data_IF_436605064141
#
_entry.id   IF_436605064141
#
_cell.length_a   1.000
_cell.length_b   1.000
_cell.length_c   1.000
_cell.angle_alpha   90.00
_cell.angle_beta   90.00
_cell.angle_gamma   90.00
#
_symmetry.space_group_name_H-M   'P 1'
#
loop_
_entity.id
_entity.type
_entity.pdbx_description
1 polymer ?
#
# COMPACT_ATOMS: atom_id res chain seq x y z
N UNK A 1 -0.25 1.99 -6.49
CA UNK A 1 0.74 1.21 -5.86
C UNK A 1 1.34 1.71 -4.19
N UNK A 2 2.16 2.39 -4.86
CA UNK A 2 2.82 3.55 -3.79
C UNK A 2 2.13 3.89 -3.06
N UNK A 3 1.05 5.30 -3.45
CA UNK A 3 0.06 5.81 -2.64
C UNK A 3 -0.74 4.53 -1.49
N UNK A 4 -1.00 3.39 -2.39
CA UNK A 4 -1.71 2.88 -1.85
C UNK A 4 -1.07 2.09 -0.46
N UNK A 5 0.14 2.13 -0.68
CA UNK A 5 0.62 1.24 0.08
C UNK A 5 1.24 2.25 1.66
N UNK A 6 2.14 3.32 0.83
CA UNK A 6 1.51 4.48 2.56
C UNK A 6 0.11 5.03 2.86
N UNK A 7 -0.58 4.73 2.01
CA UNK A 7 -2.18 4.99 2.82
C UNK A 7 -2.30 3.58 3.58
N UNK A 8 -2.15 3.00 3.91
CA UNK A 8 -2.05 1.51 4.88
C UNK A 8 -1.51 1.34 5.35
N UNK A 9 -0.33 1.60 5.40
CA UNK A 9 1.09 1.53 6.13
C UNK A 9 0.99 2.14 7.49
N UNK A 10 0.81 1.55 8.64
CA UNK A 10 0.40 2.15 10.13
C UNK A 10 1.46 3.59 10.31
N UNK A 11 2.72 3.18 9.72
CA UNK A 11 3.81 3.91 10.02
C UNK A 11 4.00 5.65 9.62
N UNK A 12 3.38 5.36 8.49
CA UNK A 12 3.05 6.94 7.51
C UNK A 12 1.80 7.20 7.88
N UNK A 13 1.74 7.65 9.60
CA UNK A 13 0.75 8.33 9.75
C UNK A 13 0.91 10.26 8.82
N UNK A 14 0.48 10.41 7.39
CA UNK A 14 0.21 11.56 7.31
C UNK A 14 -0.81 12.27 7.76
N UNK A 15 -0.26 13.46 8.75
CA UNK A 15 -1.47 14.49 8.96
C UNK A 15 -2.22 15.32 8.42
N UNK A 16 -1.98 14.84 6.41
CA UNK A 16 -2.26 15.87 5.52
C UNK A 16 -4.12 14.45 5.01
N UNK A 17 -3.98 13.79 5.52
CA UNK A 17 -5.09 12.54 4.87
C UNK A 17 -5.78 11.75 5.87
N UNK A 18 -7.17 11.26 5.59
CA UNK A 18 -7.99 10.82 6.46
C UNK A 18 -7.16 9.30 6.43
N UNK A 19 -7.35 8.77 8.06
CA UNK A 19 -6.79 7.15 8.15
C UNK A 19 -6.84 6.24 7.41
N UNK A 20 -6.27 5.67 6.75
CA UNK A 20 -6.81 4.62 6.13
C UNK A 20 -8.05 4.72 5.07
N UNK A 21 -8.36 6.27 4.25
CA UNK A 21 -9.25 6.59 3.55
C UNK A 21 -9.72 5.82 2.52
N UNK A 22 -9.04 5.19 1.87
CA UNK A 22 -8.76 4.02 0.96
C UNK A 22 -9.68 3.30 1.05
N UNK A 23 -9.93 2.74 2.40
CA UNK A 23 -10.56 1.56 3.25
C UNK A 23 -12.14 2.62 3.24
N UNK A 24 -11.88 3.66 3.12
CA UNK A 24 -13.48 4.26 3.17
C UNK A 24 -14.30 4.23 1.69
N UNK A 25 -13.58 4.60 0.84
CA UNK A 25 -13.68 4.56 -0.55
C UNK A 25 -13.79 3.18 -0.92
N UNK A 26 -13.20 1.85 -0.21
CA UNK A 26 -13.43 0.66 -1.00
C UNK A 26 -12.52 0.18 -1.80
N UNK A 27 -11.88 1.01 -1.77
CA UNK A 27 -10.40 0.54 -3.02
C UNK A 27 -9.81 -0.49 -2.81
N UNK A 28 -10.38 -1.34 -3.83
CA UNK A 28 -9.50 -2.75 -3.97
C UNK A 28 -8.06 -2.57 -4.68
N UNK A 29 -7.33 -1.87 -3.17
CA UNK A 29 -5.80 -1.55 -3.62
C UNK A 29 -5.19 -3.07 -4.05
N UNK A 30 -3.88 -3.01 -4.79
CA UNK A 30 -2.97 -4.23 -4.55
C UNK A 30 -2.87 -5.27 -3.28
N UNK A 31 -2.60 -4.38 -2.11
CA UNK A 31 -2.60 -4.83 -0.73
C UNK A 31 -3.78 -5.71 -0.58
N UNK A 32 -5.34 -5.41 -0.46
CA UNK A 32 -6.29 -6.00 -0.61
C UNK A 32 -6.35 -6.92 -1.68
N UNK A 33 -6.19 -7.18 -3.11
CA UNK A 33 -6.15 -7.83 -4.11
C UNK A 33 -5.22 -9.08 -3.45
N UNK A 34 -4.17 -8.72 -3.12
CA UNK A 34 -3.11 -9.76 -2.36
C UNK A 34 -3.39 -10.91 -1.52
N UNK A 35 -3.99 -9.91 -0.10
CA UNK A 35 -4.85 -10.55 0.91
C UNK A 35 -6.25 -11.74 0.79
N UNK A 36 -7.04 -11.09 0.09
CA UNK A 36 -8.39 -11.70 -0.86
C UNK A 36 -7.50 -13.10 -1.66
N UNK A 37 -6.43 -13.25 -2.33
CA UNK A 37 -5.99 -14.39 -2.84
C UNK A 37 -5.55 -15.65 -2.30
N UNK A 38 -4.63 -14.86 -1.20
CA UNK A 38 -3.89 -15.98 -0.34
C UNK A 38 -3.99 -16.10 0.93
N UNK A 39 -5.30 -15.84 1.48
CA UNK A 39 -6.37 -16.16 2.68
C UNK A 39 -7.30 -16.36 2.17
N UNK A 40 -7.99 -17.20 2.25
CA UNK A 40 -9.38 -17.42 1.86
C UNK A 40 -10.67 -17.42 3.16
N UNK A 41 -9.79 -17.27 4.28
CA UNK A 41 -10.66 -16.85 5.61
C UNK A 41 -10.57 -15.36 5.67
N UNK A 42 -9.24 -15.12 5.49
CA UNK A 42 -9.77 -12.94 5.19
C UNK A 42 -10.65 -12.33 3.99
N UNK A 43 -10.89 -13.50 3.39
CA UNK A 43 -11.58 -12.94 1.83
C UNK A 43 -12.87 -12.37 2.18
N UNK A 44 -13.73 -13.43 2.61
CA UNK A 44 -15.20 -13.40 3.24
C UNK A 44 -15.53 -12.61 4.52
N UNK A 45 -14.49 -12.05 5.59
CA UNK A 45 -13.98 -11.01 6.34
C UNK A 45 -13.99 -9.82 5.58
N UNK A 46 -13.05 -9.62 4.97
CA UNK A 46 -12.83 -8.21 4.25
C UNK A 46 -13.93 -7.67 2.94
N UNK A 47 -14.38 -9.00 2.58
CA UNK A 47 -15.38 -8.88 1.85
C UNK A 47 -17.12 -8.33 2.57
N UNK A 48 -17.21 -9.01 3.85
CA UNK A 48 -17.55 -8.64 4.82
C UNK A 48 -18.00 -6.84 5.43
N UNK A 49 -16.99 -6.32 5.58
CA UNK A 49 -16.81 -5.30 6.14
C UNK A 49 -17.10 -4.40 4.44
N UNK A 50 -16.64 -4.50 3.15
CA UNK A 50 -17.08 -3.95 1.87
C UNK A 50 -18.26 -3.66 1.70
N UNK A 51 -18.87 -4.66 2.53
CA UNK A 51 -20.56 -4.96 1.97
C UNK A 51 -21.36 -3.96 3.24
N UNK A 52 -21.07 -4.30 4.72
CA UNK A 52 -21.15 -3.37 5.33
C UNK A 52 -21.16 -1.98 4.98
N UNK A 53 -20.42 -1.44 4.70
CA UNK A 53 -19.83 -0.36 3.90
C UNK A 53 -21.11 0.03 2.57
N UNK A 54 -21.17 -0.43 2.17
CA UNK A 54 -22.49 -0.38 0.79
C UNK A 54 -23.31 0.07 1.08
N UNK A 55 -23.89 -0.39 1.91
CA UNK A 55 -25.02 0.01 2.86
C UNK A 55 -25.39 0.89 3.77
N UNK A 56 -24.19 1.87 4.74
CA UNK A 56 -24.11 2.77 5.09
C UNK A 56 -23.72 3.95 4.83
N UNK A 57 -24.05 5.29 4.93
CA UNK A 57 -23.82 6.17 4.48
C UNK A 57 -22.74 7.29 5.73
N UNK A 58 -21.39 5.96 5.24
CA UNK A 58 -20.55 6.89 5.96
C UNK A 58 -19.22 5.98 6.02
N UNK A 59 -18.11 6.58 6.39
CA UNK A 59 -16.76 5.89 6.19
C UNK A 59 -16.81 4.81 7.53
N UNK A 60 -16.11 3.73 6.87
CA UNK A 60 -15.84 2.19 8.20
C UNK A 60 -15.41 2.72 9.56
N UNK A 61 -16.15 1.87 9.84
CA UNK A 61 -15.72 2.01 11.62
C UNK A 61 -14.05 1.59 11.86
N UNK A 62 -13.54 2.54 12.58
CA UNK A 62 -12.22 2.69 13.38
C UNK A 62 -11.55 0.98 13.17
N UNK A 63 -12.56 -0.09 14.32
CA UNK A 63 -12.06 -1.40 14.36
C UNK A 63 -12.25 -2.06 12.86
N UNK A 64 -12.99 -1.74 11.94
CA UNK A 64 -12.84 -2.43 10.90
C UNK A 64 -11.98 -2.14 10.28
N UNK A 65 -11.19 -1.42 10.36
CA UNK A 65 -10.07 -0.72 9.37
C UNK A 65 -8.74 -1.60 9.97
N UNK A 66 -8.84 -1.28 11.36
CA UNK A 66 -7.51 -1.92 11.80
C UNK A 66 -7.89 -3.71 11.74
N UNK A 67 -8.79 -4.53 12.04
CA UNK A 67 -8.54 -5.52 11.67
C UNK A 67 -8.37 -5.93 10.06
N UNK A 68 -8.68 -4.94 9.16
CA UNK A 68 -8.41 -5.31 7.76
C UNK A 68 -6.68 -5.46 7.85
N UNK A 69 -6.38 -4.09 8.17
CA UNK A 69 -4.50 -4.23 8.15
C UNK A 69 -3.86 -5.31 8.96
N UNK A 70 -4.42 -5.90 10.31
CA UNK A 70 -4.15 -6.54 10.36
C UNK A 70 -4.18 -8.03 9.70
N UNK A 71 -5.19 -8.43 9.11
CA UNK A 71 -5.36 -9.54 8.20
C UNK A 71 -3.84 -8.82 6.94
N UNK A 72 -4.05 -8.10 6.63
CA UNK A 72 -3.13 -7.19 5.49
C UNK A 72 -1.31 -7.53 6.02
N UNK A 73 -1.40 -7.59 7.34
CA UNK A 73 0.02 -8.16 7.63
C UNK A 73 0.26 -9.16 7.84
N UNK A 74 -1.17 -10.24 8.18
CA UNK A 74 -0.94 -11.73 9.01
C UNK A 74 -0.91 -11.79 7.12
N UNK A 75 -1.74 -11.81 6.35
CA UNK A 75 -1.01 -12.60 4.87
C UNK A 75 0.20 -12.03 4.02
N UNK A 76 1.10 -11.58 4.87
CA UNK A 76 2.29 -10.72 3.98
C UNK A 76 1.45 -9.56 3.08
N UNK A 77 1.12 -8.98 2.71
CA UNK A 77 0.52 -8.27 1.96
C UNK A 77 1.45 -6.80 1.63
N UNK A 78 1.87 -6.77 2.59
CA UNK A 78 2.74 -5.49 2.87
C UNK A 78 4.28 -5.66 2.28
N UNK A 79 4.69 -7.04 2.62
CA UNK A 79 5.92 -7.35 2.22
C UNK A 79 6.14 -7.39 0.67
N UNK A 80 4.56 -8.35 0.00
CA UNK A 80 4.81 -8.56 -1.04
C UNK A 80 4.52 -7.29 -2.06
N UNK A 81 3.92 -6.08 -1.56
CA UNK A 81 3.55 -5.12 -2.23
C UNK A 81 5.11 -4.23 -2.24
N UNK A 82 5.65 -4.37 -1.21
CA UNK A 82 7.27 -3.47 -1.33
C UNK A 82 7.89 -4.20 -1.98
N UNK A 83 8.11 -5.63 -1.99
CA UNK A 83 8.92 -6.47 -2.65
C UNK A 83 8.85 -6.23 -4.43
N UNK A 84 7.27 -6.03 -4.47
CA UNK A 84 6.98 -5.27 -5.79
C UNK A 84 7.53 -3.92 -6.42
N UNK A 85 7.32 -3.34 -5.43
CA UNK A 85 7.66 -1.85 -5.79
C UNK A 85 9.26 -1.67 -5.79
N UNK A 86 9.94 -2.68 -5.53
CA UNK A 86 11.60 -2.59 -5.33
C UNK A 86 11.60 -3.33 -6.80
N UNK A 87 11.22 -4.70 -6.90
CA UNK A 87 11.12 -5.07 -8.72
C UNK A 87 11.07 -3.71 -9.56
N UNK A 88 9.87 -2.83 -9.44
CA UNK A 88 9.60 -2.45 -10.66
C UNK A 88 11.01 -0.77 -10.59
N UNK A 89 11.17 -0.55 -9.63
CA UNK A 89 12.06 0.37 -9.12
C UNK A 89 13.24 0.01 -10.22
N UNK A 90 13.70 -0.98 -9.77
CA UNK A 90 15.45 -1.54 -10.29
C UNK A 90 14.76 -1.88 -11.93
N UNK A 91 13.55 -2.47 -12.45
CA UNK A 91 13.38 -2.39 -13.39
C UNK A 91 12.98 -0.98 -14.61
N UNK A 92 12.50 0.12 -14.15
CA UNK A 92 12.39 1.49 -14.17
C UNK A 92 13.94 1.58 -14.43
N UNK A 93 15.10 1.74 -13.81
CA UNK A 93 16.07 2.17 -13.41
C UNK A 93 17.69 1.24 -14.09
N UNK A 94 17.04 0.07 -14.44
CA UNK A 94 17.63 -0.80 -15.92
C UNK A 94 17.39 0.18 -17.36
N UNK A 95 15.91 0.24 -17.37
CA UNK A 95 15.09 0.99 -18.91
C UNK A 95 15.79 2.38 -19.29
N UNK A 96 15.85 3.08 -18.13
CA UNK A 96 16.61 4.25 -17.77
C UNK A 96 18.02 4.09 -18.40
N UNK A 97 18.92 3.34 -17.70
CA UNK A 97 20.17 2.84 -18.47
C UNK A 97 20.25 2.76 -19.86
N UNK A 98 18.95 1.70 -19.99
CA UNK A 98 19.18 1.09 -21.45
C UNK A 98 18.88 2.31 -22.40
N UNK A 99 17.98 3.60 -22.07
CA UNK A 99 18.00 4.38 -23.29
C UNK A 99 18.85 5.19 -23.02
N UNK A 100 19.69 5.58 -21.90
CA UNK A 100 21.14 6.32 -21.90
C UNK A 100 21.97 5.51 -22.84
N UNK A 101 21.98 4.53 -22.97
CA UNK A 101 23.10 3.96 -23.50
C UNK A 101 22.57 3.85 -25.50
N UNK A 102 21.43 4.09 -25.60
CA UNK A 102 20.83 3.86 -26.96
C UNK A 102 20.84 5.24 -27.37
N UNK A 103 20.63 6.58 -26.74
CA UNK A 103 20.68 7.64 -26.86
C UNK A 103 22.07 8.42 -27.02
N UNK A 104 22.92 8.07 -25.82
CA UNK A 104 24.43 8.48 -25.92
C UNK A 104 24.48 9.87 -24.42
N UNK A 105 22.86 9.91 -24.21
CA UNK A 105 22.69 10.99 -23.14
C UNK A 105 22.53 10.65 -21.77
N UNK A 106 22.89 11.16 -20.53
CA UNK A 106 22.83 10.77 -19.38
C UNK A 106 21.26 11.50 -18.81
N UNK A 107 20.39 11.17 -17.96
CA UNK A 107 18.84 11.65 -17.99
C UNK A 107 19.37 11.67 -16.39
N UNK A 108 20.21 12.55 -15.46
CA UNK A 108 19.67 12.71 -14.31
C UNK A 108 18.74 13.08 -13.77
N UNK A 109 18.03 13.78 -14.04
CA UNK A 109 16.45 14.15 -13.41
C UNK A 109 15.52 12.36 -13.85
N UNK A 110 15.49 11.68 -14.47
CA UNK A 110 14.75 10.62 -14.24
C UNK A 110 15.04 9.56 -13.40
N UNK A 111 16.19 9.85 -12.86
CA UNK A 111 16.89 8.69 -11.70
C UNK A 111 16.57 9.61 -10.17
N UNK A 112 16.78 11.13 -10.69
CA UNK A 112 16.41 11.56 -9.14
C UNK A 112 15.33 11.67 -8.82
N UNK A 113 13.93 11.84 -9.63
CA UNK A 113 12.70 11.37 -9.58
C UNK A 113 12.14 10.02 -8.79
N UNK A 114 13.05 8.49 -9.86
CA UNK A 114 12.59 7.89 -9.33
C UNK A 114 13.22 7.34 -7.75
N UNK A 115 14.39 8.00 -7.19
CA UNK A 115 14.75 8.05 -5.85
C UNK A 115 14.00 8.80 -4.85
N UNK A 116 13.40 10.26 -5.44
CA UNK A 116 12.10 10.53 -4.45
C UNK A 116 10.88 9.42 -4.68
N UNK A 117 10.61 8.93 -5.53
CA UNK A 117 9.66 8.04 -5.45
C UNK A 117 10.06 6.44 -4.19
N UNK A 118 11.08 6.27 -4.22
CA UNK A 118 11.57 5.24 -3.74
C UNK A 118 10.72 4.87 -2.07
N UNK A 119 10.49 3.97 -1.91
CA UNK A 119 10.21 3.19 -0.50
C UNK A 119 11.43 2.12 -0.04
N UNK A 120 12.62 2.02 -0.70
CA UNK A 120 13.59 1.07 -0.41
C UNK A 120 13.65 0.97 1.01
N UNK A 121 13.67 2.07 1.77
CA UNK A 121 13.87 2.61 3.09
C UNK A 121 13.06 2.09 4.21
N UNK A 122 11.50 2.22 3.68
CA UNK A 122 9.92 1.58 4.56
C UNK A 122 9.98 0.35 4.44
N UNK A 123 10.60 -0.70 4.76
CA UNK A 123 10.86 -2.31 5.03
C UNK A 123 9.21 -2.55 6.14
N UNK A 124 8.25 -3.17 5.99
CA UNK A 124 7.56 -2.98 6.52
C UNK A 124 7.41 -4.00 7.89
N UNK A 125 7.59 -3.59 8.82
CA UNK A 125 7.76 -3.81 10.41
C UNK A 125 6.34 -4.53 11.13
N UNK A 126 6.23 -6.22 11.00
CA UNK A 126 5.20 -6.51 11.44
C UNK A 126 4.94 -5.47 13.09
N UNK A 127 4.57 -5.00 13.72
CA UNK A 127 4.25 -4.36 14.49
C UNK A 127 2.77 -3.75 14.32
N UNK A 128 2.13 -3.99 15.70
CA UNK A 128 1.03 -4.26 16.07
C UNK A 128 0.45 -2.86 16.00
N UNK A 129 -0.79 -2.68 15.33
CA UNK A 129 -1.21 -1.69 14.64
C UNK A 129 -2.51 -0.94 15.42
N UNK A 130 -2.14 0.30 15.64
CA UNK A 130 -3.12 0.64 16.95
C UNK A 130 -4.05 2.00 16.02
N UNK A 131 -5.46 2.19 16.08
CA UNK A 131 -5.73 3.50 15.63
C UNK A 131 -5.56 4.73 16.86
N UNK A 132 -5.55 5.49 15.49
CA UNK A 132 -5.06 6.75 16.46
C UNK A 132 -6.03 7.26 17.29
N UNK A 133 -5.68 7.60 18.52
CA UNK A 133 -6.23 8.55 19.89
C UNK A 133 -7.08 9.38 19.14
N UNK A 134 -8.46 9.57 19.19
CA UNK A 134 -9.59 10.27 18.90
C UNK A 134 -10.55 10.07 17.65
N UNK A 135 -10.12 8.98 17.16
CA UNK A 135 -11.06 8.66 15.87
C UNK A 135 -12.81 7.63 16.74
#
# INVERSE_FOLDING_TARGET
>A
MRDDYLNLNPREYSTQKGWCEDLDEGKFSYLIIHCLQNSPKFRDRIMGFFRQRTGCIGPMPAIGKVQIIEYLQETGSFTACWELLNSLEDDIENEIKRLEENTGEKNPLMHLLLKLLSVKTEKPDGKAVVAPAGL
#
